data_IF_834890908630
#
_entry.id   IF_834890908630
#
_cell.length_a   1.000
_cell.length_b   1.000
_cell.length_c   1.000
_cell.angle_alpha   90.00
_cell.angle_beta   90.00
_cell.angle_gamma   90.00
#
_symmetry.space_group_name_H-M   'P 1'
#
loop_
_entity.id
_entity.type
_entity.pdbx_description
1 polymer ?
#
# COMPACT_ATOMS: atom_id res chain seq x y z
N UNK A 1 0.14 -16.19 9.74
CA UNK A 1 1.26 -15.44 10.41
C UNK A 1 1.76 -14.34 9.75
N UNK A 2 2.24 -14.49 8.89
CA UNK A 2 3.35 -13.53 8.46
C UNK A 2 2.04 -12.67 7.26
N UNK A 3 1.37 -13.20 6.25
CA UNK A 3 0.16 -12.43 5.82
C UNK A 3 -0.86 -11.06 6.97
N UNK A 4 -0.88 -11.87 7.98
CA UNK A 4 -1.78 -10.95 9.35
C UNK A 4 -1.02 -9.85 9.49
N UNK A 5 0.41 -9.99 9.51
CA UNK A 5 1.22 -9.19 9.81
C UNK A 5 1.18 -8.05 9.05
N UNK A 6 1.30 -8.45 7.79
CA UNK A 6 1.82 -7.76 6.68
C UNK A 6 0.05 -6.49 6.66
N UNK A 7 -0.74 -7.54 6.80
CA UNK A 7 -1.88 -6.59 7.01
C UNK A 7 -2.16 -5.78 7.85
N UNK A 8 -1.40 -6.33 9.10
CA UNK A 8 -1.88 -5.03 10.12
C UNK A 8 -0.96 -3.99 10.17
N UNK A 9 0.24 -4.69 9.45
CA UNK A 9 1.07 -2.93 8.83
C UNK A 9 0.48 -1.77 8.08
N UNK A 10 -0.49 -2.92 6.89
CA UNK A 10 -0.76 -1.88 6.21
C UNK A 10 -1.64 -0.85 6.87
N UNK A 11 -2.84 -1.45 7.26
CA UNK A 11 -4.04 -0.80 8.25
C UNK A 11 -3.11 -0.19 9.13
N UNK A 12 -2.56 -0.17 10.15
CA UNK A 12 -1.04 0.95 10.84
C UNK A 12 -0.66 2.06 10.15
N UNK A 13 -0.45 1.66 8.65
CA UNK A 13 0.04 3.01 8.21
C UNK A 13 -1.34 4.09 7.37
N UNK A 14 -2.11 3.27 7.67
CA UNK A 14 -3.40 4.32 6.88
C UNK A 14 -3.94 4.81 8.26
N UNK A 15 -4.29 4.36 9.42
CA UNK A 15 -4.41 4.62 10.63
C UNK A 15 -3.53 5.97 10.87
N UNK A 16 -2.08 5.91 10.31
CA UNK A 16 -1.38 7.03 10.79
C UNK A 16 -1.22 7.79 10.12
N UNK A 17 -1.61 7.43 9.12
CA UNK A 17 -2.40 8.84 7.89
C UNK A 17 -3.38 9.73 8.14
N UNK A 18 -3.97 8.99 8.10
CA UNK A 18 -5.60 9.68 8.54
C UNK A 18 -5.92 10.51 9.79
N UNK A 19 -4.82 9.86 10.88
CA UNK A 19 -4.53 10.41 11.95
C UNK A 19 -3.68 11.86 11.74
N UNK A 20 -2.70 11.94 10.77
CA UNK A 20 -1.77 12.86 10.92
C UNK A 20 -2.77 13.99 9.98
N UNK A 21 -3.74 13.64 9.04
CA UNK A 21 -4.74 14.27 8.54
C UNK A 21 -5.87 15.05 9.29
N UNK A 22 -5.16 14.66 10.60
CA UNK A 22 -6.34 15.45 11.63
C UNK A 22 -7.75 14.96 11.33
N UNK A 23 -7.85 13.53 11.08
CA UNK A 23 -9.28 12.97 11.17
C UNK A 23 -9.06 12.05 11.94
N UNK A 24 -10.29 12.19 12.67
CA UNK A 24 -11.12 11.13 13.95
C UNK A 24 -11.32 9.92 14.20
N UNK A 25 -10.74 8.52 14.21
CA UNK A 25 -11.01 7.40 13.83
C UNK A 25 -11.58 6.95 15.12
N UNK A 26 -12.61 6.52 14.98
CA UNK A 26 -13.38 5.52 15.83
C UNK A 26 -12.77 3.82 16.19
N UNK A 27 -13.08 2.88 17.04
CA UNK A 27 -13.28 1.99 16.61
C UNK A 27 -13.78 1.06 15.52
N UNK A 28 -14.81 1.98 15.38
CA UNK A 28 -15.62 0.85 14.03
C UNK A 28 -15.25 1.43 12.74
N UNK A 29 -14.55 2.91 12.48
CA UNK A 29 -13.74 3.17 11.24
C UNK A 29 -12.28 2.26 11.00
N UNK A 30 -11.84 2.17 11.81
CA UNK A 30 -10.35 1.39 11.83
C UNK A 30 -10.69 -0.25 11.97
N UNK A 31 -11.84 -0.76 12.00
CA UNK A 31 -12.48 -2.11 12.01
C UNK A 31 -12.97 -1.76 10.09
N UNK A 32 -13.15 -0.77 9.42
CA UNK A 32 -13.81 -0.93 8.57
C UNK A 32 -12.74 -0.50 7.62
N UNK A 33 -11.45 0.00 7.51
CA UNK A 33 -10.51 -0.02 7.09
C UNK A 33 -9.66 -1.80 7.01
N UNK A 34 -9.75 -2.63 7.96
CA UNK A 34 -9.16 -3.74 7.84
C UNK A 34 -9.99 -4.76 6.49
N UNK A 35 -10.90 -4.31 6.34
CA UNK A 35 -11.89 -4.76 5.32
C UNK A 35 -11.37 -3.97 4.13
N UNK A 36 -11.62 -2.60 3.74
CA UNK A 36 -11.67 -1.58 2.89
C UNK A 36 -10.17 -1.65 2.14
N UNK A 37 -8.88 -1.62 2.97
CA UNK A 37 -7.39 -1.53 2.85
C UNK A 37 -7.29 -3.18 1.51
N UNK A 38 -7.43 -4.38 2.29
CA UNK A 38 -7.40 -5.35 1.24
C UNK A 38 -7.97 -4.98 -0.30
N UNK A 39 -9.79 -4.58 -0.06
CA UNK A 39 -10.13 -4.48 -1.12
C UNK A 39 -9.82 -3.76 -1.68
N UNK A 40 -9.33 -2.30 -1.82
CA UNK A 40 -8.20 -1.47 -2.89
C UNK A 40 -7.24 -1.99 -3.20
N UNK A 41 -6.36 -3.01 -2.39
CA UNK A 41 -5.05 -3.65 -2.96
C UNK A 41 -6.04 -4.60 -3.81
N UNK A 42 -7.19 -5.09 -4.25
CA UNK A 42 -7.42 -6.32 -5.05
C UNK A 42 -7.36 -5.18 -6.08
N UNK A 43 -8.36 -4.16 -6.21
CA UNK A 43 -8.78 -3.65 -6.96
C UNK A 43 -7.20 -2.46 -7.72
N UNK A 44 -6.36 -2.67 -6.97
CA UNK A 44 -5.15 -2.04 -7.59
C UNK A 44 -4.07 -2.89 -8.01
N UNK A 45 -4.62 -4.25 -7.74
CA UNK A 45 -4.02 -5.45 -8.84
C UNK A 45 -4.45 -6.10 -10.03
N UNK A 46 -5.45 -5.03 -10.26
CA UNK A 46 -6.10 -4.85 -11.80
C UNK A 46 -5.36 -4.24 -12.69
N UNK A 47 -4.21 -4.65 -14.07
CA UNK A 47 -3.18 -3.94 -15.05
C UNK A 47 -3.78 -2.98 -15.43
N UNK A 48 -4.57 -2.02 -15.23
CA UNK A 48 -5.20 -1.14 -15.75
C UNK A 48 -4.67 0.36 -15.70
N UNK A 49 -3.96 0.16 -14.61
CA UNK A 49 -3.49 1.79 -14.23
C UNK A 49 -1.89 1.41 -13.53
N UNK A 50 -0.69 2.37 -13.54
CA UNK A 50 0.48 2.47 -13.68
C UNK A 50 0.64 1.42 -11.84
N UNK A 51 0.42 0.85 -11.02
CA UNK A 51 0.38 0.99 -9.95
C UNK A 51 -1.09 1.21 -9.01
N UNK A 52 -1.96 1.37 -9.68
CA UNK A 52 -2.98 1.80 -9.33
C UNK A 52 -3.20 3.28 -9.30
N UNK A 53 -2.23 4.26 -9.97
CA UNK A 53 -2.02 5.92 -9.74
C UNK A 53 -3.51 6.11 -10.66
N UNK A 54 -4.12 6.71 -9.84
CA UNK A 54 -5.46 7.82 -10.50
C UNK A 54 -6.64 6.70 -10.45
N UNK A 55 -6.39 4.98 -10.13
CA UNK A 55 -7.17 4.52 -10.22
C UNK A 55 -7.50 4.25 -8.15
N UNK A 56 -6.81 4.14 -7.94
CA UNK A 56 -6.69 4.05 -6.21
C UNK A 56 -7.12 5.42 -5.58
N UNK A 57 -7.18 6.33 -6.33
CA UNK A 57 -7.35 7.81 -5.89
C UNK A 57 -8.80 8.10 -5.75
N UNK A 58 -9.37 7.57 -7.24
CA UNK A 58 -10.91 7.41 -7.43
C UNK A 58 -11.64 6.26 -6.50
N UNK A 59 -11.28 5.21 -6.42
CA UNK A 59 -11.87 3.78 -5.98
C UNK A 59 -12.18 4.50 -4.21
N UNK A 60 -10.43 5.10 -3.56
CA UNK A 60 -10.87 5.18 -2.50
C UNK A 60 -11.40 6.33 -1.99
N UNK A 61 -12.00 7.34 -3.00
CA UNK A 61 -12.64 8.31 -2.59
C UNK A 61 -14.43 7.47 -2.93
N UNK A 62 -14.61 6.87 -4.11
CA UNK A 62 -16.13 6.41 -3.70
C UNK A 62 -15.92 5.20 -2.41
N UNK A 63 -15.07 4.41 -2.03
CA UNK A 63 -14.87 3.45 -0.86
C UNK A 63 -14.91 4.05 0.25
N UNK A 64 -14.26 4.51 0.63
CA UNK A 64 -13.70 6.00 2.08
C UNK A 64 -14.96 6.47 2.07
N UNK A 65 -15.64 7.82 1.53
CA UNK A 65 -16.91 8.35 1.52
C UNK A 65 -17.78 7.24 1.62
N UNK A 66 -17.80 6.57 0.89
CA UNK A 66 -19.36 5.21 1.35
C UNK A 66 -19.45 4.66 2.27
N UNK A 67 -18.62 4.45 2.54
CA UNK A 67 -18.18 3.61 3.82
C UNK A 67 -17.71 4.57 5.30
N UNK A 68 -18.25 6.19 5.08
CA UNK A 68 -18.44 6.77 5.91
C UNK A 68 -16.90 6.91 6.93
N UNK A 69 -15.58 6.43 6.45
CA UNK A 69 -14.29 6.32 7.06
C UNK A 69 -14.14 7.98 7.23
N UNK A 70 -14.44 8.75 6.25
CA UNK A 70 -13.97 9.93 5.39
C UNK A 70 -15.16 10.87 5.27
N UNK A 71 -14.95 12.62 5.39
CA UNK A 71 -16.42 13.01 4.76
C UNK A 71 -16.42 13.38 3.61
N UNK A 72 -15.14 13.74 2.67
CA UNK A 72 -15.11 13.68 1.58
C UNK A 72 -13.74 13.83 0.79
N UNK A 73 -14.49 13.45 -0.48
CA UNK A 73 -13.46 12.76 -1.70
C UNK A 73 -11.91 13.09 -1.65
N UNK A 74 -11.89 14.41 -1.19
CA UNK A 74 -10.07 15.20 -1.22
C UNK A 74 -9.29 14.38 -0.30
N UNK A 75 -10.24 14.18 1.29
CA UNK A 75 -9.62 13.21 2.33
C UNK A 75 -9.14 12.12 1.85
N UNK A 76 -10.37 11.47 1.27
CA UNK A 76 -9.62 9.93 0.60
C UNK A 76 -8.15 9.85 -0.63
N UNK A 77 -8.68 10.78 -1.19
CA UNK A 77 -7.25 11.01 -2.84
C UNK A 77 -6.28 11.34 -1.40
N UNK A 78 -6.16 12.09 -0.36
CA UNK A 78 -5.15 12.87 0.12
C UNK A 78 -4.78 11.17 1.14
N UNK A 79 -5.39 10.74 1.70
CA UNK A 79 -4.90 9.54 2.49
C UNK A 79 -4.37 8.67 1.96
N UNK A 80 -5.18 7.63 0.41
CA UNK A 80 -4.48 6.80 -0.59
C UNK A 80 -3.08 7.37 -0.87
N UNK A 81 -2.93 8.98 -1.14
CA UNK A 81 -1.61 9.23 -1.81
C UNK A 81 -0.77 9.57 -0.99
N UNK A 82 -0.64 9.90 0.39
CA UNK A 82 0.34 9.67 1.04
C UNK A 82 0.86 8.46 1.34
N UNK A 83 -0.37 7.43 1.80
CA UNK A 83 -0.23 5.90 2.07
C UNK A 83 1.13 5.13 0.39
N UNK A 84 0.34 5.70 -0.62
CA UNK A 84 1.31 5.10 -1.69
C UNK A 84 2.73 5.72 -1.66
N UNK A 85 2.46 7.16 -1.29
CA UNK A 85 3.89 7.69 -1.34
C UNK A 85 4.86 7.15 -0.54
N UNK A 86 4.41 6.91 1.06
CA UNK A 86 4.93 5.73 2.06
C UNK A 86 5.45 4.89 1.54
N UNK A 87 4.92 3.87 0.77
CA UNK A 87 5.13 2.97 0.48
C UNK A 87 6.09 2.99 -0.67
N UNK A 88 6.12 4.40 -1.39
CA UNK A 88 7.47 3.89 -2.42
C UNK A 88 8.61 4.04 -1.78
N UNK A 89 8.79 5.15 -0.41
CA UNK A 89 9.57 5.35 -0.17
C UNK A 89 10.18 4.17 0.61
N UNK A 90 9.41 3.63 0.99
CA UNK A 90 9.70 2.28 1.96
C UNK A 90 10.44 1.34 0.75
N UNK A 91 9.79 1.00 -0.59
CA UNK A 91 10.52 0.27 -1.35
C UNK A 91 11.69 0.76 -2.06
N UNK A 92 11.76 1.99 -2.15
CA UNK A 92 13.06 2.57 -2.60
C UNK A 92 14.40 2.44 -1.43
N UNK A 93 14.01 2.35 -0.08
CA UNK A 93 14.79 2.22 0.58
C UNK A 93 14.97 0.67 0.68
N UNK A 94 14.32 -0.06 0.46
CA UNK A 94 14.82 -1.36 -0.03
C UNK A 94 15.15 -1.53 -1.15
N UNK A 95 15.29 -0.75 -2.46
CA UNK A 95 15.96 -0.56 -3.43
C UNK A 95 17.08 -0.48 -3.12
N UNK A 96 17.63 0.44 -2.57
CA UNK A 96 19.25 0.99 -2.30
C UNK A 96 19.75 -0.19 -1.19
N UNK A 97 19.15 -0.94 -0.61
CA UNK A 97 20.33 -1.95 0.36
C UNK A 97 20.05 -3.39 -1.26
N UNK A 98 19.76 -3.20 -2.19
CA UNK A 98 19.31 -4.33 -2.98
C UNK A 98 20.48 -4.15 -4.34
N UNK A 99 20.93 -2.58 -4.30
CA UNK A 99 21.87 -1.67 -5.01
C UNK A 99 23.48 -2.17 -4.38
N UNK A 100 23.57 -2.40 -2.90
CA UNK A 100 24.20 -2.01 -2.56
C UNK A 100 24.78 -3.29 -2.21
N UNK A 101 23.80 -4.65 -2.71
CA UNK A 101 23.74 -6.00 -2.00
C UNK A 101 25.26 -6.36 -2.91
N UNK A 102 25.65 -7.76 -2.02
CA UNK A 102 26.50 -8.49 -3.27
C UNK A 102 25.58 -9.03 -4.25
N UNK A 103 25.88 -8.94 -5.50
CA UNK A 103 25.44 -9.43 -7.14
C UNK A 103 25.89 -11.03 -6.85
N UNK A 104 25.42 -11.80 -5.98
CA UNK A 104 26.06 -13.15 -5.90
C UNK A 104 25.29 -13.58 -7.73
N UNK A 105 26.91 -13.75 -8.32
CA UNK A 105 26.70 -14.12 -9.66
C UNK A 105 26.42 -15.78 -9.90
N UNK A 106 25.21 -15.46 -10.12
CA UNK A 106 24.34 -16.86 -10.63
C UNK A 106 25.50 -17.10 -12.10
N UNK A 107 26.07 -18.15 -11.57
CA UNK A 107 26.92 -18.28 -13.17
C UNK A 107 28.14 -19.03 -12.72
N UNK A 108 27.84 -20.60 -12.35
CA UNK A 108 29.14 -21.09 -12.30
C UNK A 108 28.57 -22.89 -12.44
N UNK A 109 27.33 -22.77 -13.42
CA UNK A 109 27.03 -24.48 -14.12
C UNK A 109 27.39 -24.44 -15.67
N UNK A 110 28.28 -24.00 -16.03
CA UNK A 110 28.44 -24.38 -17.32
C UNK A 110 28.89 -25.76 -17.58
N UNK A 111 27.94 -26.70 -18.53
CA UNK A 111 28.22 -27.94 -18.32
C UNK A 111 29.76 -28.16 -18.93
N UNK A 112 30.72 -28.91 -18.97
CA UNK A 112 32.11 -29.33 -19.76
C UNK A 112 31.42 -30.37 -20.22
N UNK A 113 31.43 -30.09 -21.73
CA UNK A 113 31.59 -31.02 -22.90
C UNK A 113 32.37 -31.61 -22.15
N UNK A 114 32.74 -33.57 -21.86
CA UNK A 114 32.75 -34.06 -22.80
C UNK A 114 31.91 -35.40 -23.95
#
# INVERSE_FOLDING_TARGET
LLALGVQALRVTTHVLIVAALGIALDGARILQLFVLVPLLGILIALPVSLNGLGLREVAAAELFVTAGVVAADSQAVAVEFLAYLAQVLVSLAGGVFFMLGPVRAAGRDAPTGE
#
